data_IF_632978958226
#
_entry.id   IF_632978958226
#
_cell.length_a   1.000
_cell.length_b   1.000
_cell.length_c   1.000
_cell.angle_alpha   90.00
_cell.angle_beta   90.00
_cell.angle_gamma   90.00
#
_symmetry.space_group_name_H-M   'P 1'
#
loop_
_entity.id
_entity.type
_entity.pdbx_description
1 polymer ?
#
# COMPACT_ATOMS: atom_id res chain seq x y z
N UNK A 1 -81.63 51.09 0.62
CA UNK A 1 -80.55 51.39 0.88
C UNK A 1 -79.55 50.58 2.01
N UNK A 2 -78.52 49.52 0.86
CA UNK A 2 -78.16 48.42 2.31
C UNK A 2 -76.49 47.91 0.96
N UNK A 3 -76.10 48.54 1.62
CA UNK A 3 -74.84 48.29 0.84
C UNK A 3 -74.33 46.77 1.31
N UNK A 4 -74.22 45.60 0.04
CA UNK A 4 -73.19 44.38 0.76
C UNK A 4 -71.94 44.79 0.57
N UNK A 5 -70.88 44.44 1.36
CA UNK A 5 -69.48 44.63 1.95
C UNK A 5 -69.15 42.95 1.35
N UNK A 6 -68.62 43.51 0.45
CA UNK A 6 -67.71 41.64 0.19
C UNK A 6 -66.21 41.47 0.44
N UNK A 7 -66.38 40.46 2.00
CA UNK A 7 -65.09 40.32 2.11
C UNK A 7 -64.10 39.58 1.21
N UNK A 8 -63.38 39.99 0.82
CA UNK A 8 -62.46 39.56 0.16
C UNK A 8 -60.98 38.70 1.22
N UNK A 9 -61.48 37.81 1.85
CA UNK A 9 -60.15 36.50 2.11
C UNK A 9 -59.11 36.11 1.15
N UNK A 10 -58.21 36.84 1.61
CA UNK A 10 -57.10 36.54 0.98
C UNK A 10 -56.19 35.51 1.88
N UNK A 11 -56.11 34.17 0.92
CA UNK A 11 -55.27 33.08 1.22
C UNK A 11 -53.71 32.93 0.99
N UNK A 12 -53.29 33.26 2.41
CA UNK A 12 -51.54 33.19 1.94
C UNK A 12 -51.36 31.97 2.08
N UNK A 13 -50.84 31.26 1.07
CA UNK A 13 -50.26 30.15 0.89
C UNK A 13 -48.58 30.38 1.59
N UNK A 14 -48.46 29.61 2.82
CA UNK A 14 -47.13 29.95 3.51
C UNK A 14 -46.65 28.13 2.66
N UNK A 15 -45.49 28.46 1.56
CA UNK A 15 -44.90 27.28 1.38
C UNK A 15 -43.78 26.89 2.15
N UNK A 16 -43.61 25.88 3.21
CA UNK A 16 -42.78 25.83 4.01
C UNK A 16 -42.01 25.10 3.39
N UNK A 17 -40.62 25.53 2.98
CA UNK A 17 -39.52 24.76 2.30
C UNK A 17 -38.80 24.34 3.28
N UNK A 18 -38.90 23.08 3.15
CA UNK A 18 -38.09 21.79 4.35
C UNK A 18 -36.91 21.71 3.33
N UNK A 19 -35.96 22.66 3.76
CA UNK A 19 -34.50 22.83 3.69
C UNK A 19 -34.06 21.04 4.27
N UNK A 20 -33.96 19.87 3.70
CA UNK A 20 -32.82 18.66 4.45
C UNK A 20 -31.53 19.05 4.16
N UNK A 21 -31.40 19.69 5.42
CA UNK A 21 -29.52 19.63 5.63
C UNK A 21 -29.39 18.32 6.41
N UNK A 22 -29.33 17.43 4.99
CA UNK A 22 -27.95 16.07 4.90
C UNK A 22 -27.20 16.48 5.72
N UNK A 23 -26.85 16.03 6.84
CA UNK A 23 -25.39 16.10 7.83
C UNK A 23 -24.85 15.30 6.22
N UNK A 24 -23.51 16.12 6.05
CA UNK A 24 -22.87 15.25 5.83
C UNK A 24 -21.83 15.34 6.83
N UNK A 25 -21.60 14.16 7.63
CA UNK A 25 -20.38 13.66 8.53
C UNK A 25 -19.54 13.42 7.35
N UNK A 26 -18.49 14.31 7.65
CA UNK A 26 -16.85 14.77 7.07
C UNK A 26 -16.50 13.30 7.76
N UNK A 27 -16.00 12.54 7.36
CA UNK A 27 -15.19 10.94 7.50
C UNK A 27 -14.10 11.40 8.46
N UNK A 28 -13.68 10.62 9.43
CA UNK A 28 -12.83 11.10 10.14
C UNK A 28 -11.30 10.91 9.74
N UNK A 29 -10.34 11.74 9.93
CA UNK A 29 -8.82 11.41 9.41
C UNK A 29 -8.33 10.34 10.01
N UNK A 30 -7.54 9.43 9.47
CA UNK A 30 -7.32 8.73 9.92
C UNK A 30 -5.72 8.46 10.07
N UNK A 31 -5.29 9.27 9.67
CA UNK A 31 -3.78 10.02 9.73
C UNK A 31 -3.45 11.14 8.77
N UNK A 32 -2.52 11.56 8.71
CA UNK A 32 -1.97 13.06 7.58
C UNK A 32 -0.54 13.06 7.65
N UNK A 33 -0.39 13.23 6.36
CA UNK A 33 0.93 13.85 5.82
C UNK A 33 1.87 14.78 7.12
N UNK A 34 2.91 13.57 7.06
CA UNK A 34 4.07 14.72 8.31
C UNK A 34 5.21 15.21 7.21
N UNK A 35 5.42 14.89 6.35
CA UNK A 35 6.82 15.15 6.02
C UNK A 35 6.10 15.22 4.23
N UNK A 36 6.64 15.85 3.76
CA UNK A 36 6.79 16.43 2.12
C UNK A 36 7.75 17.39 1.92
N UNK A 37 8.46 16.70 0.42
CA UNK A 37 9.75 16.89 -0.38
C UNK A 37 9.61 17.31 -1.54
N UNK A 38 10.04 18.07 -2.67
CA UNK A 38 9.45 17.93 -3.62
C UNK A 38 8.32 18.25 -4.63
N UNK A 39 8.24 18.23 -5.53
CA UNK A 39 6.33 18.81 -6.11
C UNK A 39 5.88 17.75 -5.07
N UNK A 40 4.31 18.43 -4.71
CA UNK A 40 3.54 17.59 -3.75
C UNK A 40 2.92 16.71 -4.79
N UNK A 41 1.96 15.72 -4.63
CA UNK A 41 1.10 14.92 -5.47
C UNK A 41 0.09 15.54 -5.24
N UNK A 42 -1.16 14.55 -5.37
CA UNK A 42 -2.41 14.96 -5.01
C UNK A 42 -2.74 13.43 -4.06
N UNK A 43 -3.75 14.20 -3.44
CA UNK A 43 -5.10 13.30 -2.37
C UNK A 43 -6.38 13.15 -3.40
N UNK A 44 -7.06 12.45 -3.47
CA UNK A 44 -8.54 12.66 -3.93
C UNK A 44 -9.26 11.38 -3.17
N UNK A 45 -10.35 12.44 -2.55
CA UNK A 45 -11.17 12.05 -1.75
C UNK A 45 -12.52 11.06 -2.77
N UNK A 46 -13.06 9.77 -1.99
CA UNK A 46 -14.38 9.63 -2.79
C UNK A 46 -15.55 10.39 -3.02
N UNK A 47 -15.72 12.14 -2.83
CA UNK A 47 -16.05 12.57 -3.11
C UNK A 47 -16.31 13.19 -4.41
N UNK A 48 -14.80 12.84 -4.78
CA UNK A 48 -13.83 13.29 -6.11
C UNK A 48 -13.39 14.72 -5.35
N UNK A 49 -13.21 15.08 -4.42
CA UNK A 49 -12.32 16.12 -4.04
C UNK A 49 -11.01 15.92 -4.41
N UNK A 50 -10.39 16.98 -4.86
CA UNK A 50 -9.03 16.88 -4.85
C UNK A 50 -7.99 17.61 -4.27
N UNK A 51 -6.94 17.50 -3.22
CA UNK A 51 -6.30 17.79 -2.19
C UNK A 51 -4.62 18.15 -2.66
N UNK A 52 -4.00 19.16 -2.45
CA UNK A 52 -2.53 19.04 -2.78
C UNK A 52 -1.83 17.97 -1.27
N UNK A 53 -0.93 17.02 -2.08
CA UNK A 53 -0.47 16.31 -0.44
C UNK A 53 0.63 17.29 -0.20
N UNK A 54 0.40 18.04 0.76
CA UNK A 54 1.34 18.83 1.89
C UNK A 54 1.08 18.43 3.39
N UNK A 55 2.73 19.14 3.96
CA UNK A 55 2.40 18.66 5.48
C UNK A 55 0.74 19.31 5.89
N UNK A 56 0.44 18.65 7.08
CA UNK A 56 -0.63 19.08 7.56
C UNK A 56 -1.91 18.39 6.48
N UNK A 57 -2.39 17.96 5.56
CA UNK A 57 -2.87 17.63 5.13
C UNK A 57 -3.58 16.08 5.54
N UNK A 58 -4.87 16.06 5.89
CA UNK A 58 -5.57 14.77 6.73
C UNK A 58 -5.42 13.77 5.73
N UNK A 59 -5.78 12.21 5.81
CA UNK A 59 -5.48 11.07 5.35
C UNK A 59 -7.33 10.91 5.75
N UNK A 60 -7.70 10.21 4.52
CA UNK A 60 -9.42 9.34 5.16
C UNK A 60 -8.91 8.05 4.33
N UNK A 61 -9.89 6.89 4.72
CA UNK A 61 -10.22 5.73 4.55
C UNK A 61 -11.26 6.38 2.73
N UNK A 62 -10.16 5.45 2.29
CA UNK A 62 -10.58 5.58 0.57
C UNK A 62 -9.67 6.49 -0.51
N UNK A 63 -9.01 7.35 0.27
CA UNK A 63 -8.27 8.17 -0.21
C UNK A 63 -7.18 7.40 -1.32
N UNK A 64 -6.90 7.97 -2.79
CA UNK A 64 -6.04 7.68 -3.30
C UNK A 64 -4.87 9.05 -2.95
N UNK A 65 -3.83 8.35 -3.15
CA UNK A 65 -2.70 9.39 -2.90
C UNK A 65 -1.70 8.90 -4.15
N UNK A 66 -1.37 10.03 -4.96
CA UNK A 66 -0.63 10.07 -5.57
C UNK A 66 0.57 11.46 -5.58
N UNK A 67 1.94 10.69 -5.40
CA UNK A 67 2.94 11.45 -5.68
C UNK A 67 3.63 11.92 -7.01
N UNK A 68 4.03 13.36 -7.47
CA UNK A 68 4.87 13.35 -8.52
C UNK A 68 6.26 13.45 -8.28
N UNK A 69 6.69 14.37 -8.54
CA UNK A 69 8.38 14.81 -8.84
C UNK A 69 8.67 15.21 -7.17
N UNK A 70 7.98 14.22 -6.40
CA UNK A 70 8.54 14.58 -5.03
C UNK A 70 8.08 13.23 -3.73
N UNK A 71 8.22 13.50 -2.61
CA UNK A 71 8.52 12.23 -1.95
C UNK A 71 7.47 12.84 -0.51
N UNK A 72 7.00 11.87 0.02
CA UNK A 72 5.79 11.94 1.13
C UNK A 72 5.63 11.05 2.02
N UNK A 73 5.68 11.13 3.34
CA UNK A 73 5.59 10.83 4.64
C UNK A 73 4.37 10.98 5.28
N UNK A 74 3.30 9.46 5.36
CA UNK A 74 1.71 9.65 5.60
C UNK A 74 2.05 9.08 7.11
N UNK A 75 1.59 9.91 8.43
CA UNK A 75 1.56 9.09 9.99
C UNK A 75 0.56 8.73 9.85
N UNK A 76 0.05 7.37 10.35
CA UNK A 76 -1.37 7.06 10.93
C UNK A 76 -1.85 7.29 12.19
N UNK A 77 -2.94 7.11 12.56
CA UNK A 77 -3.14 7.07 14.15
C UNK A 77 -2.93 6.07 15.06
N UNK A 78 -2.38 4.71 14.40
CA UNK A 78 -1.25 3.87 15.26
C UNK A 78 -0.32 4.10 15.01
N UNK A 79 0.51 5.20 14.89
CA UNK A 79 1.77 5.29 14.61
C UNK A 79 2.32 4.55 13.01
N UNK A 80 1.50 3.53 12.43
CA UNK A 80 2.07 3.35 11.17
C UNK A 80 2.57 4.40 10.30
N UNK A 81 3.61 4.29 9.85
CA UNK A 81 4.35 5.50 8.78
C UNK A 81 4.33 4.81 7.23
N UNK A 82 4.09 5.29 6.34
CA UNK A 82 3.93 5.03 4.95
C UNK A 82 5.02 6.18 4.20
N UNK A 83 5.90 6.06 3.39
CA UNK A 83 7.05 7.02 3.02
C UNK A 83 7.03 6.47 1.50
N UNK A 84 6.60 7.57 0.61
CA UNK A 84 6.66 7.20 -1.00
C UNK A 84 7.31 7.79 -1.55
N UNK A 85 7.78 7.48 -2.40
CA UNK A 85 8.54 7.98 -3.46
C UNK A 85 8.04 8.95 -4.35
N UNK A 86 8.98 9.12 -5.29
CA UNK A 86 8.39 9.73 -6.54
C UNK A 86 7.37 9.26 -7.43
N UNK A 87 6.44 9.29 -8.14
CA UNK A 87 5.32 8.73 -9.08
C UNK A 87 4.64 7.27 -8.57
N UNK A 88 4.20 7.14 -7.50
CA UNK A 88 3.80 6.35 -5.94
C UNK A 88 2.28 6.71 -6.57
N UNK A 89 1.54 5.62 -6.53
CA UNK A 89 -0.14 5.48 -6.12
C UNK A 89 -0.61 4.81 -5.32
N UNK A 90 -1.26 4.90 -4.35
CA UNK A 90 -1.18 4.16 -3.33
C UNK A 90 -2.98 4.64 -2.89
N UNK A 91 -3.96 3.27 -3.25
CA UNK A 91 -4.98 3.52 -2.66
C UNK A 91 -5.30 3.04 -0.89
N UNK A 92 -5.83 3.89 -0.13
CA UNK A 92 -6.17 3.14 0.59
C UNK A 92 -7.80 2.52 1.08
N UNK A 93 -7.87 1.37 0.62
CA UNK A 93 -8.80 0.37 0.82
C UNK A 93 -10.11 0.53 2.06
N UNK A 94 -8.89 0.00 3.21
CA UNK A 94 -9.53 0.19 4.96
C UNK A 94 -8.95 0.49 5.37
N UNK A 95 -9.14 1.13 6.70
CA UNK A 95 -8.32 1.62 7.41
C UNK A 95 -9.27 1.71 9.05
N UNK A 96 -8.75 1.15 9.61
CA UNK A 96 -9.77 0.59 11.26
C UNK A 96 -8.72 0.67 12.50
N UNK A 97 -8.54 1.47 13.08
CA UNK A 97 -8.07 0.73 14.42
C UNK A 97 -8.78 0.77 15.39
N UNK A 98 -8.57 0.09 16.42
CA UNK A 98 -9.42 0.21 17.50
C UNK A 98 -9.02 -0.86 18.58
N UNK A 99 -8.81 -0.07 19.90
CA UNK A 99 -8.31 -0.77 20.98
C UNK A 99 -8.25 -2.68 21.50
N UNK A 100 -9.24 -3.33 20.35
CA UNK A 100 -9.34 -4.38 20.85
C UNK A 100 -8.47 -4.85 19.05
N UNK A 101 -7.43 -5.19 19.48
CA UNK A 101 -6.75 -5.56 18.03
C UNK A 101 -7.12 -6.40 16.80
N UNK A 102 -8.34 -7.55 17.26
CA UNK A 102 -8.97 -8.03 16.99
C UNK A 102 -9.57 -7.48 15.55
N UNK A 103 -10.50 -6.19 16.15
CA UNK A 103 -11.04 -5.64 15.42
C UNK A 103 -10.83 -4.65 14.04
N UNK A 104 -9.20 -4.38 14.34
CA UNK A 104 -8.50 -3.83 13.74
C UNK A 104 -8.07 -4.13 12.16
N UNK A 105 -8.11 -2.62 11.49
CA UNK A 105 -8.08 -3.90 10.13
C UNK A 105 -6.83 -2.71 8.82
N UNK A 106 -6.37 -3.19 8.20
CA UNK A 106 -6.29 -2.14 7.76
C UNK A 106 -5.83 -2.88 5.59
N UNK A 107 -6.06 -2.50 4.74
CA UNK A 107 -6.06 -2.38 3.37
C UNK A 107 -5.61 -1.91 2.48
N UNK A 108 -4.83 -1.27 1.01
CA UNK A 108 -4.53 -1.10 0.54
C UNK A 108 -3.79 -1.54 -0.68
N UNK A 109 -4.25 -1.05 -1.75
CA UNK A 109 -3.68 -1.04 -3.28
C UNK A 109 -2.87 -0.20 -3.49
N UNK A 110 -1.42 -0.96 -3.75
CA UNK A 110 0.08 -0.10 -4.36
C UNK A 110 0.04 -0.32 -5.72
N UNK A 111 -0.64 0.33 -6.27
CA UNK A 111 -0.48 0.36 -7.93
C UNK A 111 0.73 0.35 -8.89
N UNK A 112 1.30 1.57 -8.26
CA UNK A 112 2.77 1.81 -8.90
C UNK A 112 3.46 2.64 -7.58
N UNK A 113 4.62 2.41 -8.58
CA UNK A 113 6.29 3.08 -7.29
C UNK A 113 6.88 2.72 -6.50
N UNK A 114 7.08 2.92 -5.27
CA UNK A 114 7.86 2.69 -4.41
C UNK A 114 7.54 3.13 -3.23
N UNK A 115 7.15 2.06 -2.17
CA UNK A 115 6.56 2.71 -0.77
C UNK A 115 7.73 1.88 -0.04
N UNK A 116 8.10 2.40 1.77
CA UNK A 116 8.37 1.69 2.94
C UNK A 116 6.98 1.71 3.89
N UNK A 117 6.93 0.72 4.35
CA UNK A 117 6.16 0.63 5.51
C UNK A 117 6.67 0.34 6.76
N UNK A 118 6.31 1.08 7.58
CA UNK A 118 6.96 0.82 9.22
C UNK A 118 5.77 0.84 9.99
N UNK A 119 5.49 -0.44 10.26
CA UNK A 119 4.27 -0.49 11.06
C UNK A 119 4.22 -0.10 12.55
N UNK A 120 3.26 0.71 12.75
CA UNK A 120 3.09 1.13 14.52
C UNK A 120 2.18 -0.40 15.22
N UNK A 121 0.86 0.41 15.75
CA UNK A 121 -0.14 -0.32 16.67
C UNK A 121 -0.48 -1.44 16.09
N UNK A 122 -0.96 -1.63 14.46
CA UNK A 122 -1.72 -2.46 13.99
C UNK A 122 -0.45 -3.41 13.68
N UNK A 123 0.87 -3.63 13.88
CA UNK A 123 1.82 -5.23 14.21
C UNK A 123 1.23 -5.62 14.70
N UNK A 124 0.68 -5.74 15.79
CA UNK A 124 0.01 -6.50 17.07
C UNK A 124 -1.34 -7.31 16.79
N UNK A 125 -1.70 -6.89 15.44
CA UNK A 125 -3.17 -7.14 15.01
C UNK A 125 -3.05 -8.83 14.38
N UNK A 126 -4.01 -9.75 13.95
CA UNK A 126 -3.82 -10.75 13.53
C UNK A 126 -3.57 -10.33 11.93
N UNK A 127 -2.49 -11.39 11.57
CA UNK A 127 -1.79 -10.58 9.77
C UNK A 127 -2.90 -11.01 8.91
N UNK A 128 -3.69 -11.46 8.62
CA UNK A 128 -4.93 -11.44 8.25
C UNK A 128 -5.80 -10.10 7.75
N UNK A 129 -5.50 -9.08 9.03
CA UNK A 129 -6.73 -7.96 8.96
C UNK A 129 -5.58 -7.14 8.22
N UNK A 130 -4.10 -7.20 7.74
CA UNK A 130 -3.21 -6.09 7.53
C UNK A 130 -2.95 -6.65 5.86
N UNK A 131 -3.82 -6.09 4.92
CA UNK A 131 -3.35 -6.59 3.81
C UNK A 131 -2.83 -5.19 2.65
N UNK A 132 -1.91 -5.83 1.83
CA UNK A 132 -1.46 -4.62 0.74
C UNK A 132 -1.51 -5.42 -0.35
N UNK A 133 -1.97 -5.07 -1.55
CA UNK A 133 -2.60 -5.70 -2.67
C UNK A 133 -1.43 -4.92 -3.79
N UNK A 134 -0.83 -5.30 -4.81
CA UNK A 134 0.00 -5.03 -6.01
C UNK A 134 -1.04 -5.77 -6.72
N UNK A 135 -0.77 -5.27 -8.55
CA UNK A 135 -0.97 -5.93 -9.63
C UNK A 135 -0.65 -7.29 -9.80
N UNK A 136 0.18 -7.55 -8.98
CA UNK A 136 0.51 -9.51 -9.04
C UNK A 136 0.52 -9.84 -7.61
N UNK A 137 0.56 -9.31 -7.05
CA UNK A 137 0.18 -10.64 -5.72
C UNK A 137 -0.43 -9.65 -4.23
N UNK A 138 -0.72 -10.19 -3.26
CA UNK A 138 -1.13 -10.00 -1.99
C UNK A 138 0.20 -10.24 -1.07
N UNK A 139 -0.09 -9.11 -0.36
CA UNK A 139 1.02 -8.84 0.81
C UNK A 139 -0.09 -8.82 1.66
N UNK A 140 0.87 -10.31 2.62
CA UNK A 140 0.22 -10.10 4.55
C UNK A 140 1.48 -9.90 4.98
N UNK A 141 1.23 -8.79 6.34
CA UNK A 141 2.30 -8.31 7.18
C UNK A 141 2.61 -8.51 8.39
N UNK A 142 3.27 -8.91 9.37
CA UNK A 142 3.38 -8.84 10.84
C UNK A 142 4.39 -8.00 11.65
N UNK A 143 3.50 -7.24 11.86
CA UNK A 143 4.68 -6.27 12.70
C UNK A 143 6.08 -6.03 11.87
N UNK A 144 6.07 -5.53 10.70
CA UNK A 144 7.21 -5.61 9.77
C UNK A 144 7.85 -3.86 9.39
N UNK A 145 9.06 -3.74 8.83
CA UNK A 145 9.40 -2.94 8.06
C UNK A 145 9.73 -3.49 6.87
N UNK A 146 9.59 -2.84 5.84
CA UNK A 146 9.65 -3.31 4.41
C UNK A 146 9.38 -2.26 3.05
N UNK A 147 9.95 -2.72 2.73
CA UNK A 147 9.73 -2.14 1.21
C UNK A 147 8.62 -2.64 0.09
N UNK A 148 8.43 -2.27 -0.77
CA UNK A 148 7.61 -2.42 -2.44
C UNK A 148 7.70 -1.77 -3.18
N UNK A 149 8.23 -1.97 -4.50
CA UNK A 149 8.12 -1.47 -5.48
C UNK A 149 7.08 -2.28 -6.62
N UNK A 150 6.25 -1.56 -7.11
CA UNK A 150 5.75 -1.65 -8.52
C UNK A 150 5.91 -1.05 -9.46
N UNK A 151 6.87 -1.79 -10.70
CA UNK A 151 6.99 -1.41 -11.89
C UNK A 151 6.40 -0.70 -12.77
N UNK A 152 6.70 -0.43 -13.94
CA UNK A 152 5.66 -0.02 -15.26
C UNK A 152 5.31 -1.12 -15.91
N UNK A 153 5.77 -2.18 -15.52
CA UNK A 153 4.85 -3.38 -15.87
C UNK A 153 3.72 -4.36 -14.58
N UNK A 154 3.81 -3.66 -14.01
CA UNK A 154 3.07 -4.00 -12.69
C UNK A 154 3.53 -4.96 -11.94
N UNK A 155 5.54 -5.58 -12.09
CA UNK A 155 5.74 -6.51 -11.22
C UNK A 155 6.19 -6.05 -10.06
N UNK A 156 6.03 -6.76 -8.88
CA UNK A 156 6.24 -6.38 -7.58
C UNK A 156 7.20 -6.95 -7.05
N UNK A 157 8.31 -6.18 -5.90
CA UNK A 157 9.31 -6.02 -5.61
C UNK A 157 8.99 -6.34 -4.05
N UNK A 158 9.30 -6.73 -3.36
CA UNK A 158 9.23 -6.97 -2.28
C UNK A 158 10.24 -7.42 -1.19
N UNK A 159 10.77 -6.12 -0.09
CA UNK A 159 12.18 -6.81 0.78
C UNK A 159 11.67 -6.42 1.72
N UNK A 160 11.85 -7.90 2.63
CA UNK A 160 11.83 -7.18 3.91
C UNK A 160 12.87 -6.84 4.86
N UNK A 161 12.37 -5.87 5.82
CA UNK A 161 13.93 -4.42 6.43
C UNK A 161 14.33 -5.13 8.05
N UNK A 162 15.44 -4.89 8.36
CA UNK A 162 15.58 -5.36 9.23
C UNK A 162 14.86 -4.66 10.55
N UNK A 163 14.80 -4.81 11.71
CA UNK A 163 14.37 -4.16 13.45
C UNK A 163 15.33 -2.45 13.37
N UNK A 164 14.72 -1.81 14.09
CA UNK A 164 15.42 -0.95 14.42
C UNK A 164 16.83 -0.76 14.96
N UNK A 165 17.10 -1.84 15.44
CA UNK A 165 18.53 -2.13 16.09
C UNK A 165 19.83 -2.54 15.43
N UNK A 166 19.22 -2.54 13.94
CA UNK A 166 20.10 -3.16 13.38
C UNK A 166 21.09 -1.65 12.62
N UNK A 167 22.37 -1.66 13.31
CA UNK A 167 22.79 -0.19 12.81
C UNK A 167 23.64 -0.61 11.54
N UNK A 168 23.65 0.30 10.61
CA UNK A 168 24.52 0.48 8.93
C UNK A 168 25.95 -0.03 9.41
N UNK A 169 26.15 -0.32 10.48
CA UNK A 169 27.75 -0.98 10.61
C UNK A 169 27.91 -2.51 10.98
N UNK A 170 26.43 -2.85 11.51
CA UNK A 170 26.33 -4.28 11.79
C UNK A 170 26.09 -4.97 10.36
N UNK A 171 27.17 -5.57 9.63
CA UNK A 171 26.93 -5.49 8.39
C UNK A 171 26.00 -7.09 8.41
N UNK A 172 25.19 -7.44 7.68
CA UNK A 172 24.76 -8.90 7.32
C UNK A 172 25.22 -10.31 8.28
N UNK A 173 26.77 -10.19 7.93
CA UNK A 173 27.35 -11.49 8.68
C UNK A 173 27.00 -11.25 10.46
N UNK A 174 26.51 -10.26 11.21
CA UNK A 174 26.98 -10.07 12.76
C UNK A 174 25.30 -10.58 13.14
N UNK A 175 23.90 -10.31 12.10
CA UNK A 175 22.60 -10.75 12.74
C UNK A 175 21.58 -10.49 13.19
N UNK A 176 21.52 -8.98 12.49
CA UNK A 176 20.96 -7.92 11.77
C UNK A 176 19.41 -9.17 12.39
N UNK A 177 18.26 -8.71 13.20
CA UNK A 177 16.93 -9.39 13.23
C UNK A 177 16.25 -8.56 11.66
N UNK A 178 14.98 -9.76 11.21
CA UNK A 178 14.39 -9.17 10.57
C UNK A 178 12.83 -7.90 11.46
N UNK A 179 12.75 -7.11 11.12
CA UNK A 179 11.06 -6.56 11.77
C UNK A 179 10.10 -7.43 11.98
N UNK A 180 9.95 -8.56 11.37
CA UNK A 180 8.90 -9.38 11.54
C UNK A 180 8.74 -10.39 10.43
N UNK A 181 7.53 -11.11 10.04
CA UNK A 181 7.46 -11.55 8.66
C UNK A 181 6.84 -11.25 7.88
N UNK A 182 6.81 -11.19 5.94
CA UNK A 182 5.89 -10.93 5.20
C UNK A 182 5.50 -12.41 4.68
N UNK A 183 4.60 -12.66 4.31
CA UNK A 183 3.58 -13.56 3.05
C UNK A 183 3.10 -12.99 2.40
N UNK A 184 3.61 -13.30 0.93
CA UNK A 184 3.45 -13.02 -0.77
C UNK A 184 3.22 -14.41 -1.52
N UNK A 185 1.93 -13.83 -1.75
CA UNK A 185 0.52 -14.20 -2.50
C UNK A 185 -0.09 -14.33 -3.69
N UNK A 186 0.21 -14.97 -4.15
CA UNK A 186 -0.95 -14.66 -5.65
C UNK A 186 -0.93 -16.23 -6.42
N UNK A 187 -1.95 -16.30 -6.80
CA UNK A 187 -2.58 -17.83 -8.09
C UNK A 187 -1.29 -18.65 -8.01
N UNK A 188 -0.05 -19.01 -8.48
CA UNK A 188 0.93 -19.30 -8.52
C UNK A 188 1.57 -19.83 -7.49
N UNK A 189 1.55 -19.75 -6.32
CA UNK A 189 1.85 -19.80 -5.21
C UNK A 189 2.46 -18.66 -4.00
N UNK A 190 3.08 -19.31 -3.17
CA UNK A 190 2.88 -18.55 -1.64
C UNK A 190 4.37 -18.55 -1.05
N UNK A 191 5.12 -17.34 -0.93
CA UNK A 191 6.53 -17.21 -0.26
C UNK A 191 6.15 -16.23 1.07
N UNK A 192 7.18 -17.01 1.97
CA UNK A 192 7.30 -16.16 3.30
C UNK A 192 9.28 -15.85 3.62
N UNK A 193 9.35 -14.21 3.56
CA UNK A 193 10.40 -14.24 4.38
C UNK A 193 10.29 -13.44 5.68
N UNK A 194 11.29 -13.96 6.18
CA UNK A 194 11.62 -14.25 7.80
C UNK A 194 13.02 -14.06 7.98
N UNK A 195 13.89 -13.39 7.18
CA UNK A 195 15.19 -13.15 7.29
C UNK A 195 15.53 -11.25 6.75
N UNK A 196 15.94 -10.74 7.52
CA UNK A 196 16.41 -9.29 7.00
C UNK A 196 17.14 -9.32 5.90
N UNK A 197 16.53 -8.02 5.47
CA UNK A 197 16.81 -8.14 3.70
C UNK A 197 16.51 -9.05 2.81
N UNK A 198 15.97 -9.89 3.21
CA UNK A 198 15.10 -10.90 2.13
C UNK A 198 14.51 -10.25 1.13
N UNK A 199 14.43 -10.86 0.17
CA UNK A 199 13.52 -10.20 -1.24
C UNK A 199 12.68 -11.19 -1.90
N UNK A 200 11.90 -10.67 -2.94
CA UNK A 200 11.21 -11.63 -3.62
C UNK A 200 10.47 -10.84 -4.79
N UNK A 201 10.39 -11.14 -6.07
CA UNK A 201 9.88 -11.06 -7.16
C UNK A 201 8.89 -11.29 -7.20
N UNK A 202 7.48 -10.51 -7.86
CA UNK A 202 6.31 -11.32 -8.85
C UNK A 202 6.16 -10.99 -9.97
N UNK A 203 6.57 -11.45 -10.83
CA UNK A 203 5.97 -10.81 -12.65
C UNK A 203 5.21 -10.56 -12.77
N UNK A 204 4.03 -11.44 -12.69
CA UNK A 204 2.87 -11.79 -12.89
C UNK A 204 1.89 -12.23 -11.88
N UNK A 205 0.33 -12.46 -12.12
CA UNK A 205 -0.68 -12.96 -11.14
C UNK A 205 -0.14 -14.65 -11.30
N UNK A 206 -0.04 -15.17 -12.45
CA UNK A 206 -0.57 -16.56 -12.42
C UNK A 206 1.30 -16.95 -11.91
N UNK A 207 2.15 -16.65 -12.19
CA UNK A 207 3.59 -17.26 -12.11
C UNK A 207 4.05 -16.96 -10.25
N UNK A 208 4.47 -18.47 -10.34
CA UNK A 208 4.75 -18.14 -8.80
C UNK A 208 5.61 -17.09 -8.17
N UNK A 209 5.76 -16.64 -7.00
CA UNK A 209 6.77 -15.97 -6.49
C UNK A 209 8.48 -16.14 -6.39
N UNK A 210 9.31 -15.51 -6.91
CA UNK A 210 11.00 -15.91 -6.48
C UNK A 210 11.08 -16.79 -5.48
N UNK A 211 12.05 -17.58 -5.46
CA UNK A 211 12.10 -18.12 -4.59
C UNK A 211 12.89 -16.74 -3.48
N UNK A 212 13.06 -16.75 -1.87
CA UNK A 212 13.44 -15.55 -1.24
C UNK A 212 15.04 -15.44 -1.31
N UNK A 213 15.71 -14.14 -1.79
CA UNK A 213 17.06 -13.89 -2.04
C UNK A 213 17.38 -12.88 -0.93
N UNK A 214 18.75 -13.24 -0.32
CA UNK A 214 18.92 -12.07 0.64
C UNK A 214 19.81 -10.95 -0.26
N UNK A 215 19.53 -9.88 -0.24
CA UNK A 215 20.23 -8.86 -0.75
C UNK A 215 21.51 -8.46 0.29
N UNK A 216 22.62 -8.71 0.04
CA UNK A 216 23.95 -8.56 0.33
C UNK A 216 24.59 -7.22 0.45
N UNK A 217 24.00 -6.88 -0.50
CA UNK A 217 24.86 -5.03 -0.74
C UNK A 217 24.15 -3.66 -0.46
N UNK A 218 22.98 -4.35 -0.53
CA UNK A 218 21.92 -3.22 0.15
C UNK A 218 22.19 -2.82 1.39
N UNK A 219 22.02 -1.04 1.44
CA UNK A 219 22.53 -0.52 2.33
C UNK A 219 21.29 0.40 3.02
N UNK A 220 21.38 0.94 4.45
CA UNK A 220 20.28 1.22 5.11
C UNK A 220 19.95 2.66 4.06
N UNK A 221 20.90 3.42 4.03
CA UNK A 221 20.49 4.60 3.67
C UNK A 221 20.20 4.70 1.94
N UNK A 222 20.46 3.59 1.13
CA UNK A 222 20.33 3.15 0.34
C UNK A 222 18.50 3.07 0.09
N UNK A 223 18.14 2.03 1.15
CA UNK A 223 16.19 1.82 1.49
C UNK A 223 15.61 3.37 1.95
N UNK A 224 16.47 4.10 2.97
CA UNK A 224 16.03 5.61 3.51
C UNK A 224 15.90 6.16 2.24
N UNK A 225 16.93 6.49 1.22
CA UNK A 225 16.46 7.37 0.06
C UNK A 225 15.46 6.97 -0.98
N UNK A 226 15.45 5.32 -0.85
CA UNK A 226 14.74 4.48 -1.67
C UNK A 226 15.33 4.29 -3.36
N UNK A 227 16.67 4.47 -3.31
CA UNK A 227 17.16 4.18 -4.49
C UNK A 227 17.18 2.98 -5.23
N UNK A 228 16.13 1.99 -5.13
CA UNK A 228 16.05 0.69 -5.88
C UNK A 228 16.63 1.31 -6.98
N UNK A 229 17.04 2.05 -8.14
CA UNK A 229 17.21 2.23 -9.62
C UNK A 229 17.63 1.30 -10.50
N UNK A 230 17.31 -0.18 -9.91
CA UNK A 230 17.58 -1.07 -10.92
C UNK A 230 17.78 -2.61 -10.34
N UNK A 231 16.34 -3.65 -10.59
CA UNK A 231 16.62 -4.50 -10.04
C UNK A 231 17.98 -5.37 -9.33
N UNK A 232 17.83 -5.87 -8.11
CA UNK A 232 19.22 -6.63 -7.46
C UNK A 232 19.69 -7.20 -8.41
N UNK A 233 20.86 -8.20 -8.73
CA UNK A 233 21.19 -8.46 -9.21
C UNK A 233 20.96 -10.26 -8.60
N UNK A 234 20.77 -10.41 -7.36
CA UNK A 234 20.14 -12.17 -6.96
C UNK A 234 18.79 -11.72 -7.11
N UNK A 235 17.86 -10.73 -7.82
CA UNK A 235 16.56 -11.37 -8.18
C UNK A 235 16.52 -11.40 -9.43
N UNK A 236 17.30 -10.75 -10.11
CA UNK A 236 17.83 -11.44 -11.83
C UNK A 236 18.02 -12.66 -11.85
N UNK A 237 18.90 -13.19 -11.01
CA UNK A 237 19.69 -15.09 -10.96
C UNK A 237 17.97 -15.42 -10.45
N UNK A 238 17.71 -15.82 -9.24
CA UNK A 238 16.21 -15.75 -9.00
C UNK A 238 15.46 -16.06 -10.13
N UNK A 239 14.71 -15.10 -10.92
CA UNK A 239 13.86 -15.22 -12.10
C UNK A 239 14.75 -16.03 -13.21
N UNK A 240 15.97 -16.15 -13.66
CA UNK A 240 16.47 -16.95 -14.68
C UNK A 240 16.62 -18.15 -13.63
N UNK A 241 16.79 -18.72 -12.91
CA UNK A 241 16.80 -19.79 -12.63
C UNK A 241 15.37 -20.67 -12.63
N UNK A 242 13.91 -19.59 -12.05
CA UNK A 242 12.79 -20.46 -12.35
C UNK A 242 12.22 -20.08 -13.79
N UNK A 243 12.85 -19.58 -14.55
CA UNK A 243 12.56 -19.60 -15.82
C UNK A 243 13.03 -20.42 -16.00
N UNK A 244 14.25 -20.67 -16.02
CA UNK A 244 14.84 -22.77 -16.48
C UNK A 244 14.63 -23.89 -16.22
N UNK A 245 13.77 -23.91 -14.52
CA UNK A 245 12.74 -24.65 -13.79
C UNK A 245 11.76 -24.95 -14.77
N UNK A 246 10.98 -23.86 -14.61
CA UNK A 246 9.80 -23.64 -15.57
C UNK A 246 9.68 -24.54 -17.33
N UNK A 247 11.43 -24.11 -17.72
CA UNK A 247 11.51 -24.92 -19.10
C UNK A 247 11.90 -26.44 -19.08
N UNK A 248 12.46 -26.76 -17.74
CA UNK A 248 12.86 -27.87 -17.36
C UNK A 248 11.77 -29.14 -17.54
N UNK A 249 10.85 -28.35 -17.02
CA UNK A 249 9.61 -29.28 -16.36
C UNK A 249 8.48 -29.75 -17.87
N UNK A 250 8.92 -28.55 -18.66
CA UNK A 250 8.55 -28.68 -20.04
C UNK A 250 8.52 -30.26 -20.84
N UNK A 251 9.24 -30.91 -20.50
CA UNK A 251 10.18 -32.11 -21.13
C UNK A 251 9.45 -32.89 -22.26
N UNK A 252 9.62 -32.51 -23.81
CA UNK A 252 9.60 -33.35 -24.45
C UNK A 252 8.20 -34.10 -24.28
N UNK A 253 6.88 -34.22 -24.57
CA UNK A 253 6.23 -34.60 -25.35
C UNK A 253 7.00 -34.75 -27.10
N UNK A 254 7.13 -35.86 -27.16
CA UNK A 254 8.16 -36.53 -28.16
C UNK A 254 6.82 -37.12 -29.16
N UNK A 255 6.47 -36.32 -29.81
CA UNK A 255 5.39 -36.56 -31.41
C UNK A 255 5.25 -37.80 -31.83
N UNK A 256 6.75 -38.21 -32.16
CA UNK A 256 7.22 -38.99 -33.11
C UNK A 256 6.67 -40.60 -32.72
N UNK A 257 5.64 -40.79 -32.51
CA UNK A 257 5.45 -42.33 -32.42
C UNK A 257 3.85 -42.40 -32.14
N UNK A 258 3.61 -41.61 -33.33
CA UNK A 258 2.19 -42.08 -33.89
C UNK A 258 2.26 -42.59 -35.55
N UNK A 259 2.53 -43.50 -36.13
CA UNK A 259 2.40 -44.48 -36.91
C UNK A 259 1.48 -45.66 -36.81
#
# INVERSE_FOLDING_TARGET
MHQLVLNKATKFAVAVLLTVFGNIYAADDIGGVYEQSGTPGSITRTTGEELTAQIDTGIQSYDNVETENGRLKIKFVDETQISLTEHTLVEITEYVFDPDPSKSKMAMNFVAGTARFATGGLGLVPKENIVIETPTATIGIRGTDFTTTVDELGRSLVILLPDANCDDKVKLEEGCRPSGSITVTNAGGVVTLEEAFQAVMVSTFETAPTNPVVLVDLDLNQIDNMFIISKPEEIIQAEEEQQEALKGDGGLLDFTDLD
#
